data_IF_759035015674
#
_entry.id   IF_759035015674
#
_cell.length_a   1.000
_cell.length_b   1.000
_cell.length_c   1.000
_cell.angle_alpha   90.00
_cell.angle_beta   90.00
_cell.angle_gamma   90.00
#
_symmetry.space_group_name_H-M   'P 1'
#
loop_
_entity.id
_entity.type
_entity.pdbx_description
1 polymer ?
#
# COMPACT_ATOMS: atom_id res chain seq x y z
N UNK A 1 -12.20 -8.68 -7.78
CA UNK A 1 -13.42 -7.65 -7.01
C UNK A 1 -12.32 -6.94 -6.57
N UNK A 2 -12.62 -5.55 -6.41
CA UNK A 2 -11.14 -4.54 -6.02
C UNK A 2 -11.83 -3.96 -4.20
N UNK A 3 -10.52 -4.43 -3.77
CA UNK A 3 -10.43 -3.67 -2.14
C UNK A 3 -10.67 -2.55 -2.44
N UNK A 4 -10.01 -1.84 -3.00
CA UNK A 4 -9.86 -0.21 -3.24
C UNK A 4 -10.26 0.82 -4.29
N UNK A 5 -11.66 1.50 -3.41
CA UNK A 5 -12.19 2.31 -4.28
C UNK A 5 -11.32 3.89 -4.65
N UNK A 6 -10.15 3.47 -5.42
CA UNK A 6 -9.01 4.25 -5.62
C UNK A 6 -8.27 3.72 -7.34
N UNK A 7 -8.20 4.62 -8.23
CA UNK A 7 -7.07 4.15 -9.10
C UNK A 7 -6.14 4.69 -8.87
N UNK A 8 -4.90 3.87 -9.96
CA UNK A 8 -3.62 4.09 -9.74
C UNK A 8 -2.89 5.64 -9.30
N UNK A 9 -2.21 6.00 -8.51
CA UNK A 9 -1.87 7.06 -7.95
C UNK A 9 -0.86 7.68 -9.27
N UNK A 10 -1.44 8.61 -9.79
CA UNK A 10 -0.33 9.87 -10.76
C UNK A 10 0.47 10.53 -10.01
N UNK A 11 1.52 10.82 -11.18
CA UNK A 11 1.99 12.01 -11.07
C UNK A 11 1.41 13.29 -11.35
N UNK A 12 1.06 14.34 -10.47
CA UNK A 12 0.68 15.25 -10.64
C UNK A 12 1.16 17.09 -10.69
N UNK A 13 2.43 16.81 -10.09
CA UNK A 13 3.58 17.52 -10.15
C UNK A 13 3.20 18.62 -9.14
N UNK A 14 3.88 20.09 -9.03
CA UNK A 14 4.06 20.77 -7.74
C UNK A 14 3.59 21.93 -8.34
N UNK A 15 2.94 22.66 -9.24
CA UNK A 15 2.39 23.90 -10.03
C UNK A 15 0.97 24.14 -9.46
N UNK A 16 0.41 23.10 -8.84
CA UNK A 16 -1.00 23.54 -8.30
C UNK A 16 -1.07 22.54 -6.82
N UNK A 17 -0.69 22.95 -6.03
CA UNK A 17 -0.83 21.89 -4.99
C UNK A 17 -1.98 22.22 -3.92
N UNK A 18 -2.70 21.13 -4.24
CA UNK A 18 -3.79 20.49 -3.63
C UNK A 18 -3.70 19.23 -2.79
N UNK A 19 -4.35 19.45 -1.62
CA UNK A 19 -4.91 17.54 -0.78
C UNK A 19 -5.90 16.76 -1.78
N UNK A 20 -5.13 15.82 -2.04
CA UNK A 20 -5.91 14.94 -3.34
C UNK A 20 -4.73 13.65 -3.29
N UNK A 21 -5.50 12.22 -4.10
CA UNK A 21 -4.38 11.55 -4.57
C UNK A 21 -3.88 11.68 -5.75
N UNK A 22 -2.45 11.81 -5.63
CA UNK A 22 -1.98 12.11 -6.50
C UNK A 22 -0.76 12.45 -5.90
N UNK A 23 0.76 11.93 -6.46
CA UNK A 23 1.94 12.18 -6.25
C UNK A 23 2.43 14.11 -6.64
N UNK A 24 2.87 14.72 -5.91
CA UNK A 24 3.06 15.83 -6.53
C UNK A 24 4.60 15.96 -6.45
N UNK A 25 5.75 14.85 -6.05
CA UNK A 25 7.34 15.29 -6.37
C UNK A 25 7.68 13.82 -6.83
N UNK A 26 6.87 12.59 -6.65
CA UNK A 26 7.54 11.43 -6.80
C UNK A 26 6.98 11.03 -8.41
N UNK A 27 7.74 11.25 -9.28
CA UNK A 27 7.74 10.52 -10.64
C UNK A 27 8.28 9.84 -10.79
N UNK A 28 8.04 8.18 -11.01
CA UNK A 28 8.53 7.00 -10.69
C UNK A 28 9.64 7.02 -12.22
N UNK A 29 9.17 7.70 -13.45
CA UNK A 29 9.75 7.73 -14.73
C UNK A 29 11.00 8.91 -14.93
N UNK A 30 10.81 9.63 -13.40
CA UNK A 30 11.88 11.20 -13.89
C UNK A 30 13.41 10.41 -13.45
N UNK A 31 14.43 11.04 -14.88
CA UNK A 31 15.47 10.30 -14.68
C UNK A 31 16.65 11.71 -13.64
N UNK A 32 17.28 11.45 -12.34
CA UNK A 32 17.86 12.29 -11.86
C UNK A 32 18.91 11.36 -11.49
N UNK A 33 20.43 12.52 -11.67
CA UNK A 33 21.65 11.83 -11.73
C UNK A 33 22.13 10.31 -12.92
N UNK A 34 21.02 10.25 -13.55
CA UNK A 34 21.54 9.31 -14.47
C UNK A 34 20.18 8.17 -14.17
N UNK A 35 19.57 7.77 -13.05
CA UNK A 35 18.81 6.77 -12.80
C UNK A 35 17.56 7.32 -12.27
N UNK A 36 16.22 6.70 -12.54
CA UNK A 36 15.07 6.85 -12.41
C UNK A 36 14.40 6.93 -10.95
N UNK A 37 13.51 7.78 -10.46
CA UNK A 37 13.54 7.58 -9.24
C UNK A 37 12.93 6.48 -8.54
N UNK A 38 12.37 5.81 -9.19
CA UNK A 38 11.71 4.85 -8.70
C UNK A 38 13.16 3.82 -8.27
N UNK A 39 14.49 3.51 -9.25
CA UNK A 39 14.91 2.86 -8.71
C UNK A 39 16.50 3.38 -8.05
N UNK A 40 16.36 4.84 -7.41
CA UNK A 40 16.72 5.42 -6.17
C UNK A 40 16.20 4.96 -5.14
N UNK A 41 14.77 5.43 -5.09
CA UNK A 41 14.22 5.05 -3.83
C UNK A 41 13.67 3.80 -3.84
N UNK A 42 13.53 2.50 -4.62
CA UNK A 42 13.01 1.10 -4.47
C UNK A 42 11.86 1.51 -2.92
N UNK A 43 10.88 1.81 -3.19
CA UNK A 43 9.91 2.05 -2.02
C UNK A 43 9.90 0.32 -2.26
N UNK A 44 9.36 0.18 -0.43
CA UNK A 44 8.68 -1.09 -0.09
C UNK A 44 7.27 -0.82 0.53
N UNK A 45 6.53 -1.50 0.52
CA UNK A 45 5.21 -1.96 1.78
C UNK A 45 5.32 -2.49 2.87
N UNK A 46 5.01 -2.22 3.87
CA UNK A 46 5.61 -3.20 5.30
C UNK A 46 4.25 -3.84 5.46
N UNK A 47 4.37 -5.39 5.22
CA UNK A 47 3.03 -6.04 5.18
C UNK A 47 2.32 -5.68 6.66
N UNK A 48 3.01 -6.09 7.88
CA UNK A 48 2.44 -5.81 9.17
C UNK A 48 1.65 -4.88 9.32
N UNK A 49 2.18 -3.69 8.87
CA UNK A 49 1.64 -2.43 9.35
C UNK A 49 0.64 -2.19 8.68
N UNK A 50 0.48 -2.98 7.23
CA UNK A 50 -0.63 -2.25 6.23
C UNK A 50 -1.32 -2.67 6.13
N UNK A 51 -1.23 -4.24 6.40
CA UNK A 51 -2.47 -5.64 6.20
C UNK A 51 -3.31 -6.15 7.59
N UNK A 52 -2.15 -6.35 8.51
CA UNK A 52 -2.20 -7.31 10.03
C UNK A 52 -2.37 -6.32 10.83
N UNK A 53 -1.67 -5.03 11.14
CA UNK A 53 -1.64 -3.89 12.26
C UNK A 53 -3.94 -3.60 12.33
N UNK A 54 -4.01 -4.00 13.16
CA UNK A 54 -5.49 -3.40 13.86
C UNK A 54 -5.59 -2.02 14.51
N UNK A 55 -4.40 -1.21 14.23
CA UNK A 55 -4.31 0.04 15.46
C UNK A 55 -5.00 0.27 16.85
N UNK A 56 -4.57 -1.39 17.16
CA UNK A 56 -4.85 -1.81 18.65
C UNK A 56 -3.71 -0.73 19.50
N UNK A 57 -3.73 -0.86 20.41
CA UNK A 57 -2.34 -0.12 21.53
C UNK A 57 -2.68 -0.32 22.83
N UNK A 58 -1.95 -0.26 24.12
CA UNK A 58 -1.97 -1.20 25.07
C UNK A 58 -3.75 -0.63 25.77
N UNK A 59 -4.19 0.58 25.48
CA UNK A 59 -5.52 1.21 26.25
C UNK A 59 -6.74 0.84 25.81
N UNK A 60 -6.85 -0.01 24.57
CA UNK A 60 -7.91 -0.35 23.94
C UNK A 60 -7.95 -1.16 22.30
N UNK A 61 -9.04 -1.99 22.58
CA UNK A 61 -9.20 -2.96 20.86
C UNK A 61 -8.90 -2.35 19.63
N UNK A 62 -8.50 -3.12 18.94
CA UNK A 62 -8.62 -2.27 17.80
C UNK A 62 -9.31 -1.72 16.53
N UNK A 63 -9.16 -0.68 16.20
CA UNK A 63 -10.55 0.10 15.43
C UNK A 63 -10.18 -0.37 13.80
N UNK A 64 -9.06 -0.72 13.20
CA UNK A 64 -9.06 -1.53 11.87
C UNK A 64 -10.15 -2.23 11.32
N UNK A 65 -11.18 -1.56 10.39
CA UNK A 65 -11.70 -2.50 9.84
C UNK A 65 -11.43 -2.95 8.07
N UNK A 66 -11.48 -4.33 7.98
CA UNK A 66 -10.98 -4.42 6.17
C UNK A 66 -11.94 -5.37 5.56
N UNK A 67 -11.89 -5.38 4.49
CA UNK A 67 -12.46 -5.89 3.34
C UNK A 67 -12.32 -7.16 3.56
N UNK A 68 -11.43 -7.90 4.00
CA UNK A 68 -10.87 -8.89 4.03
C UNK A 68 -11.30 -9.49 5.13
N UNK A 69 -11.89 -9.17 6.56
CA UNK A 69 -12.43 -9.75 7.95
C UNK A 69 -13.71 -10.50 7.83
N UNK A 70 -13.96 -10.30 6.36
CA UNK A 70 -15.40 -10.91 6.19
C UNK A 70 -15.02 -12.76 6.32
N UNK A 71 -13.55 -13.03 5.95
CA UNK A 71 -13.64 -14.21 5.80
C UNK A 71 -13.48 -15.08 7.63
N UNK A 72 -13.43 -16.39 7.47
CA UNK A 72 -13.54 -17.13 9.14
C UNK A 72 -12.38 -17.99 8.93
N UNK A 73 -12.20 -18.39 7.62
CA UNK A 73 -11.31 -18.99 7.20
C UNK A 73 -9.77 -18.46 7.12
N UNK A 74 -8.82 -19.32 8.18
CA UNK A 74 -7.46 -18.35 8.21
C UNK A 74 -6.65 -18.55 6.75
N UNK A 75 -6.60 -19.82 6.02
CA UNK A 75 -6.51 -19.59 4.67
C UNK A 75 -7.24 -18.45 4.02
N UNK A 76 -8.33 -18.59 3.45
CA UNK A 76 -9.00 -17.59 2.90
C UNK A 76 -8.99 -16.57 3.04
N UNK A 77 -8.58 -16.03 4.46
CA UNK A 77 -8.36 -14.81 4.73
C UNK A 77 -7.00 -14.14 4.26
N UNK A 78 -5.94 -14.95 4.39
CA UNK A 78 -4.22 -14.68 4.11
C UNK A 78 -4.83 -14.51 2.82
N UNK A 79 -5.16 -15.22 1.64
CA UNK A 79 -5.65 -15.12 0.31
C UNK A 79 -5.81 -13.92 0.05
N UNK A 80 -6.84 -13.90 0.84
CA UNK A 80 -7.73 -11.74 0.51
C UNK A 80 -7.22 -11.03 0.87
N UNK A 81 -6.41 -11.22 1.83
CA UNK A 81 -4.89 -9.99 2.18
C UNK A 81 -3.86 -9.95 1.15
N UNK A 82 -3.52 -10.94 0.91
CA UNK A 82 -2.76 -10.94 -0.70
C UNK A 82 -3.03 -10.26 -1.69
N UNK A 83 -3.99 -10.70 -2.06
CA UNK A 83 -5.00 -9.83 -2.83
C UNK A 83 -5.28 -8.56 -2.68
N UNK A 84 -5.84 -8.46 -1.85
CA UNK A 84 -5.66 -6.74 -1.50
C UNK A 84 -4.44 -6.10 -1.47
N UNK A 85 -3.15 -7.23 -0.92
CA UNK A 85 -2.21 -6.38 -0.78
C UNK A 85 -1.51 -5.60 -1.98
N UNK A 86 -1.68 -6.53 -3.10
CA UNK A 86 -0.76 -6.52 -4.61
C UNK A 86 -1.94 -5.44 -5.59
N UNK A 87 -3.23 -5.47 -4.94
CA UNK A 87 -3.96 -4.07 -5.62
C UNK A 87 -3.31 -2.52 -4.76
N UNK A 88 -2.70 -2.79 -4.01
CA UNK A 88 -2.69 -1.57 -3.40
C UNK A 88 -1.06 -1.05 -3.92
N UNK A 89 -0.17 -1.95 -3.91
CA UNK A 89 1.24 -1.84 -4.44
C UNK A 89 0.92 -1.81 -5.81
N UNK A 90 0.04 -2.29 -6.69
CA UNK A 90 -0.07 -1.54 -7.99
C UNK A 90 -0.87 -0.46 -8.04
N UNK A 91 -1.70 0.02 -7.61
CA UNK A 91 -2.19 1.41 -7.68
C UNK A 91 -1.22 2.75 -6.35
N UNK A 92 -0.66 2.02 -6.04
CA UNK A 92 0.68 3.09 -5.28
C UNK A 92 1.76 3.58 -6.31
N UNK A 93 1.87 2.01 -7.01
CA UNK A 93 2.75 2.27 -7.69
C UNK A 93 4.15 1.65 -7.19
N UNK A 94 4.09 0.91 -6.07
CA UNK A 94 5.66 0.23 -5.53
C UNK A 94 5.69 -1.03 -6.24
N UNK A 95 7.25 -1.57 -6.09
CA UNK A 95 7.93 -2.30 -6.85
C UNK A 95 8.17 -3.32 -5.51
N UNK A 96 8.33 -3.15 -4.42
CA UNK A 96 8.53 -3.90 -3.40
C UNK A 96 7.93 -4.42 -2.24
N UNK A 97 8.06 -5.17 -1.55
CA UNK A 97 7.25 -5.58 -0.10
C UNK A 97 7.96 -6.40 0.86
N UNK A 98 7.58 -6.16 1.61
CA UNK A 98 8.53 -6.64 2.92
C UNK A 98 7.57 -6.98 4.19
N UNK A 99 7.70 -8.54 4.31
CA UNK A 99 6.79 -9.23 5.47
C UNK A 99 7.33 -10.42 6.57
N UNK A 100 6.89 -10.64 7.40
CA UNK A 100 7.64 -11.47 8.33
C UNK A 100 6.96 -12.99 8.13
N UNK A 101 7.68 -14.06 8.10
CA UNK A 101 6.27 -15.53 8.01
C UNK A 101 4.97 -15.38 9.21
N UNK A 102 4.75 -14.69 9.92
CA UNK A 102 4.11 -14.62 10.62
C UNK A 102 2.94 -13.75 10.30
N UNK A 103 3.12 -12.43 9.13
CA UNK A 103 2.19 -11.60 8.89
C UNK A 103 0.70 -12.38 7.95
N UNK A 104 0.40 -13.82 8.33
CA UNK A 104 -0.70 -14.38 7.72
C UNK A 104 -2.08 -14.24 8.56
#
# INVERSE_FOLDING_TARGET
>A
MSYWNVDKIKYVGTKDKKSGLGFQYYNPDEVIGGKKMRDWLRFAVAYWHTFDQRLVDPFGDGTALRPYDKYTDPMDQALAKVDAAFEFYDKLGVDFLCFHDRDS
#
